data_IF_835741447684
#
_entry.id   IF_835741447684
#
_cell.length_a   1.000
_cell.length_b   1.000
_cell.length_c   1.000
_cell.angle_alpha   90.00
_cell.angle_beta   90.00
_cell.angle_gamma   90.00
#
_symmetry.space_group_name_H-M   'P 1'
#
loop_
_entity.id
_entity.type
_entity.pdbx_description
1 polymer ?
#
# COMPACT_ATOMS: atom_id res chain seq x y z
N UNK A 1 34.31 -22.15 -1.31
CA UNK A 1 33.49 -21.57 -1.28
C UNK A 1 33.99 -20.91 -0.30
N UNK A 2 33.42 -19.44 -0.27
CA UNK A 2 33.58 -18.74 1.09
C UNK A 2 32.20 -19.20 1.44
N UNK A 3 32.28 -19.04 3.19
CA UNK A 3 31.12 -18.87 3.59
C UNK A 3 30.88 -17.48 3.78
N UNK A 4 30.26 -16.53 3.30
CA UNK A 4 29.42 -15.41 3.62
C UNK A 4 28.96 -15.05 4.54
N UNK A 5 29.54 -14.68 5.95
CA UNK A 5 28.76 -14.47 7.14
C UNK A 5 27.59 -13.49 6.89
N UNK A 6 26.52 -13.91 7.17
CA UNK A 6 25.51 -13.09 6.82
C UNK A 6 25.56 -11.49 7.98
N UNK A 7 25.40 -10.24 7.58
CA UNK A 7 25.57 -9.38 7.85
C UNK A 7 24.49 -8.86 8.84
N UNK A 8 24.79 -9.17 10.50
CA UNK A 8 23.50 -9.22 11.23
C UNK A 8 23.10 -7.77 12.01
N UNK A 9 24.07 -7.18 12.07
CA UNK A 9 23.72 -5.35 11.89
C UNK A 9 24.72 -4.38 11.44
N UNK A 10 24.35 -3.32 11.00
CA UNK A 10 25.11 -2.27 10.46
C UNK A 10 25.12 -1.22 10.91
N UNK A 11 25.83 -0.28 11.57
CA UNK A 11 25.68 0.49 12.57
C UNK A 11 26.46 1.92 12.95
N UNK A 12 26.02 3.07 12.48
CA UNK A 12 27.25 4.09 12.35
C UNK A 12 26.31 5.02 13.17
N UNK A 13 25.57 4.87 14.34
CA UNK A 13 24.55 5.57 15.19
C UNK A 13 26.17 6.50 16.17
N UNK A 14 25.72 7.71 15.92
CA UNK A 14 26.36 8.59 16.77
C UNK A 14 27.86 9.27 15.90
N UNK A 15 27.74 8.59 14.53
CA UNK A 15 28.95 8.95 13.95
C UNK A 15 28.83 10.24 13.19
N UNK A 16 29.94 10.93 13.00
CA UNK A 16 29.66 12.20 12.64
C UNK A 16 30.81 12.42 11.16
N UNK A 17 30.28 12.76 10.39
CA UNK A 17 30.61 13.07 8.97
C UNK A 17 30.83 14.08 8.53
N UNK A 18 31.85 14.62 7.97
CA UNK A 18 31.95 15.88 8.01
C UNK A 18 32.28 16.26 6.56
N UNK A 19 32.57 15.39 5.64
CA UNK A 19 32.07 15.06 4.23
C UNK A 19 30.76 14.21 3.50
N UNK A 20 30.67 14.23 2.49
CA UNK A 20 29.10 13.49 1.68
C UNK A 20 29.76 11.87 2.02
N UNK A 21 28.67 11.24 2.70
CA UNK A 21 28.54 9.98 3.07
C UNK A 21 27.74 9.02 1.24
N UNK A 22 28.31 7.82 0.77
CA UNK A 22 28.01 7.86 -0.28
C UNK A 22 27.89 5.97 0.59
N UNK A 23 26.13 5.41 0.45
CA UNK A 23 25.94 3.86 0.45
C UNK A 23 25.11 3.66 -0.53
N UNK A 24 25.35 4.25 -1.72
CA UNK A 24 24.32 3.84 -2.84
C UNK A 24 24.57 2.67 -3.38
N UNK A 25 24.39 1.47 -4.27
CA UNK A 25 24.04 0.54 -5.13
C UNK A 25 24.59 -0.05 -3.81
N UNK A 26 24.20 -0.56 -2.55
CA UNK A 26 24.15 -1.80 -1.28
C UNK A 26 23.18 -2.18 -0.86
N UNK A 27 23.19 -3.64 -1.12
CA UNK A 27 22.30 -4.45 -0.67
C UNK A 27 22.21 -5.22 0.54
N UNK A 28 21.62 -4.59 2.07
CA UNK A 28 21.42 -4.86 3.01
C UNK A 28 20.61 -6.51 2.90
N UNK A 29 21.46 -7.12 4.32
CA UNK A 29 20.39 -7.77 4.92
C UNK A 29 20.00 -7.25 6.28
N UNK A 30 20.34 -6.52 6.73
CA UNK A 30 19.65 -5.78 7.89
C UNK A 30 19.49 -4.35 7.67
N UNK A 31 18.36 -3.46 8.68
CA UNK A 31 18.40 -2.54 8.87
C UNK A 31 19.10 -1.58 8.95
N UNK A 32 20.16 -0.73 8.03
CA UNK A 32 21.31 0.40 8.54
C UNK A 32 20.60 1.12 9.44
N UNK A 33 21.35 1.24 10.78
CA UNK A 33 21.40 2.30 11.60
C UNK A 33 22.04 3.50 11.61
N UNK A 34 21.42 4.61 10.60
CA UNK A 34 21.48 5.84 10.71
C UNK A 34 20.98 6.82 11.94
N UNK A 35 20.51 6.26 12.80
CA UNK A 35 20.35 7.15 13.91
C UNK A 35 20.97 8.30 15.00
N UNK A 36 21.10 9.12 15.14
CA UNK A 36 21.81 10.20 16.10
C UNK A 36 23.30 10.33 15.06
N UNK A 37 22.87 10.31 14.13
CA UNK A 37 24.68 10.88 13.02
C UNK A 37 24.06 12.06 12.73
N UNK A 38 25.67 12.89 12.96
CA UNK A 38 25.74 14.24 12.46
C UNK A 38 26.22 14.06 10.50
N UNK A 39 25.56 14.98 9.87
CA UNK A 39 25.57 14.78 8.79
C UNK A 39 25.44 16.22 8.27
N UNK A 40 26.65 16.80 8.02
CA UNK A 40 27.06 18.32 7.47
C UNK A 40 26.66 18.73 6.32
N UNK A 41 26.67 17.68 4.95
CA UNK A 41 26.96 17.46 3.64
C UNK A 41 25.69 16.45 3.15
N UNK A 42 26.10 16.62 1.96
CA UNK A 42 24.70 15.38 1.10
C UNK A 42 25.04 14.21 1.70
N UNK A 43 24.06 13.08 1.83
CA UNK A 43 24.51 11.57 1.76
C UNK A 43 23.34 11.10 0.80
N UNK A 44 24.38 9.81 0.05
CA UNK A 44 23.66 9.59 -1.06
C UNK A 44 22.67 7.73 -0.80
N UNK A 45 22.09 7.73 -0.69
CA UNK A 45 21.02 6.29 -0.55
C UNK A 45 20.78 5.88 -2.05
N UNK A 46 20.74 6.82 -2.92
CA UNK A 46 20.36 5.65 -4.38
C UNK A 46 20.41 4.39 -4.87
N UNK A 47 19.37 3.52 -5.10
CA UNK A 47 19.49 2.35 -5.06
C UNK A 47 19.93 1.01 -4.68
N UNK A 48 19.87 1.94 -2.56
CA UNK A 48 20.07 1.22 -1.31
C UNK A 48 18.88 0.29 -1.44
N UNK A 49 19.44 -0.78 -1.42
CA UNK A 49 17.88 -2.26 -1.10
C UNK A 49 18.43 -2.60 -0.01
N UNK A 50 16.79 -3.06 0.86
CA UNK A 50 16.91 -3.86 2.15
C UNK A 50 16.62 -5.59 1.55
N UNK A 51 16.90 -6.43 1.69
CA UNK A 51 16.66 -7.52 1.35
C UNK A 51 15.26 -7.98 1.51
N UNK A 52 14.73 -8.76 0.16
CA UNK A 52 13.43 -9.29 0.04
C UNK A 52 12.94 -9.82 1.58
N UNK A 53 14.44 -10.91 2.06
CA UNK A 53 14.04 -11.75 3.15
C UNK A 53 14.06 -11.29 4.73
N UNK A 54 14.18 -9.79 4.83
CA UNK A 54 13.92 -8.98 5.85
C UNK A 54 12.31 -8.67 6.28
N UNK A 55 11.94 -9.10 7.08
CA UNK A 55 13.03 -9.29 8.61
C UNK A 55 13.08 -11.14 8.59
N UNK A 56 14.15 -11.32 8.74
CA UNK A 56 14.32 -12.70 8.82
C UNK A 56 13.69 -13.69 9.81
N UNK A 57 12.43 -13.24 10.61
CA UNK A 57 12.03 -13.78 11.35
C UNK A 57 10.40 -13.29 11.39
N UNK A 58 9.94 -12.36 10.94
CA UNK A 58 9.00 -11.80 11.14
C UNK A 58 8.73 -11.13 12.71
N UNK A 59 10.39 -10.62 13.45
CA UNK A 59 10.41 -9.91 14.39
C UNK A 59 10.90 -8.77 14.17
N UNK A 60 10.70 -7.64 14.14
CA UNK A 60 11.31 -6.43 13.82
C UNK A 60 11.57 -5.93 15.70
N UNK A 61 12.85 -5.20 15.46
CA UNK A 61 13.21 -5.09 16.83
C UNK A 61 12.59 -3.92 17.36
N UNK A 62 12.04 -3.12 18.03
CA UNK A 62 11.89 -1.95 19.01
C UNK A 62 12.63 -0.92 18.42
N UNK A 63 13.86 -1.21 17.68
CA UNK A 63 14.46 -0.15 17.51
C UNK A 63 14.40 0.06 15.88
N UNK A 64 13.68 -0.85 15.33
CA UNK A 64 13.97 -0.35 13.86
C UNK A 64 12.77 0.33 13.04
N UNK A 65 12.20 0.69 13.72
CA UNK A 65 11.76 1.65 13.53
C UNK A 65 11.68 3.13 13.77
N UNK A 66 12.86 3.22 14.33
CA UNK A 66 13.55 4.44 14.31
C UNK A 66 14.59 4.88 12.88
N UNK A 67 14.84 3.62 12.89
CA UNK A 67 16.42 3.27 12.08
C UNK A 67 15.69 3.79 10.49
N UNK A 68 14.07 2.93 10.56
CA UNK A 68 13.28 3.23 9.44
C UNK A 68 13.08 4.47 8.95
N UNK A 69 12.22 5.22 9.99
CA UNK A 69 12.04 6.55 10.20
C UNK A 69 13.29 7.72 9.35
N UNK A 70 15.06 7.46 10.45
CA UNK A 70 15.51 8.19 9.93
C UNK A 70 15.91 7.82 8.68
N UNK A 71 15.97 6.55 7.92
CA UNK A 71 16.52 6.28 6.54
C UNK A 71 15.44 6.94 5.82
N UNK A 72 14.11 6.56 6.14
CA UNK A 72 12.95 7.57 4.70
C UNK A 72 13.25 9.03 4.91
N UNK A 73 13.51 10.05 6.17
CA UNK A 73 14.22 10.77 6.20
C UNK A 73 15.00 11.48 5.16
N UNK A 74 16.07 10.73 5.00
CA UNK A 74 17.80 10.60 4.28
C UNK A 74 17.12 10.64 2.61
N UNK A 75 15.85 9.52 2.72
CA UNK A 75 15.41 9.24 1.25
C UNK A 75 14.87 10.25 0.50
N UNK A 76 14.33 11.27 1.21
CA UNK A 76 13.45 12.50 1.13
C UNK A 76 14.25 13.50 1.05
N UNK A 77 15.27 13.71 2.11
CA UNK A 77 16.24 14.57 1.40
C UNK A 77 16.91 14.24 0.16
N UNK A 78 17.46 13.38 -0.05
CA UNK A 78 17.80 13.03 -1.48
C UNK A 78 16.63 13.20 -2.60
N UNK A 79 15.33 13.26 -2.30
CA UNK A 79 14.63 13.22 -3.63
C UNK A 79 14.56 12.00 -3.87
N UNK A 80 14.41 11.06 -3.53
CA UNK A 80 14.30 9.45 -3.73
C UNK A 80 13.06 8.93 -3.34
N UNK A 81 12.27 9.50 -4.40
CA UNK A 81 10.67 8.90 -3.68
C UNK A 81 10.20 8.08 -3.61
N UNK A 82 10.49 7.32 -4.79
CA UNK A 82 10.44 5.38 -4.77
C UNK A 82 10.82 4.74 -3.73
N UNK A 83 12.04 4.89 -3.11
CA UNK A 83 12.82 5.09 -1.81
C UNK A 83 12.41 5.24 -0.61
N UNK A 84 11.67 6.17 -0.88
CA UNK A 84 10.92 6.43 0.53
C UNK A 84 9.59 6.19 0.89
N UNK A 85 8.90 5.46 -0.15
CA UNK A 85 8.13 5.13 -0.34
C UNK A 85 7.81 3.34 0.42
N UNK A 86 9.06 2.80 -0.69
CA UNK A 86 9.02 1.64 0.40
C UNK A 86 9.84 1.17 2.09
N UNK A 87 10.89 2.26 1.99
CA UNK A 87 10.98 2.81 3.86
C UNK A 87 9.81 2.64 4.50
N UNK A 88 8.87 3.35 4.05
CA UNK A 88 8.05 3.58 4.87
C UNK A 88 6.56 2.56 4.58
N UNK A 89 6.77 1.94 3.94
CA UNK A 89 6.23 0.17 3.94
C UNK A 89 6.73 -0.25 4.50
N UNK A 90 7.73 -0.57 4.76
CA UNK A 90 8.60 -1.55 5.76
C UNK A 90 8.66 -0.92 7.49
N UNK A 91 8.12 0.28 7.52
CA UNK A 91 8.01 1.10 8.63
C UNK A 91 6.88 0.42 9.45
N UNK A 92 5.73 0.55 8.83
CA UNK A 92 4.40 0.69 8.57
C UNK A 92 4.23 -1.09 9.35
N UNK A 93 4.79 -2.05 8.64
CA UNK A 93 5.18 -3.86 8.96
C UNK A 93 5.54 -3.74 10.70
N UNK A 94 7.04 -2.55 10.54
CA UNK A 94 7.70 -2.60 11.85
C UNK A 94 6.96 -2.37 12.83
N UNK A 95 5.97 -1.36 12.68
CA UNK A 95 4.81 -0.81 13.66
C UNK A 95 3.89 -1.80 13.81
N UNK A 96 3.39 -2.58 12.94
CA UNK A 96 2.21 -3.56 13.23
C UNK A 96 2.22 -4.38 14.29
N UNK A 97 3.56 -4.85 14.69
CA UNK A 97 3.63 -5.48 15.58
C UNK A 97 3.89 -5.29 17.12
N UNK A 98 4.34 -3.92 16.93
CA UNK A 98 3.91 -2.87 18.31
C UNK A 98 2.95 -2.55 18.62
N UNK A 99 1.61 -2.71 17.72
CA UNK A 99 0.11 -2.68 18.20
C UNK A 99 -0.13 -3.76 19.19
N UNK A 100 -1.09 -3.13 20.48
CA UNK A 100 -1.28 -3.67 21.60
C UNK A 100 -2.42 -4.62 21.63
N UNK A 101 -3.38 -4.59 20.71
CA UNK A 101 -4.26 -5.43 20.38
C UNK A 101 -4.32 -6.00 18.86
N UNK A 102 -4.91 -7.27 19.07
CA UNK A 102 -4.97 -8.15 17.69
C UNK A 102 -5.59 -7.53 16.93
N UNK A 103 -6.66 -6.44 17.28
CA UNK A 103 -7.94 -6.15 16.35
C UNK A 103 -7.42 -4.97 15.74
N UNK A 104 -6.25 -4.36 16.28
CA UNK A 104 -5.69 -3.29 15.55
C UNK A 104 -4.77 -3.51 14.44
N UNK A 105 -4.42 -4.86 14.76
CA UNK A 105 -3.41 -5.77 13.73
C UNK A 105 -4.24 -6.74 12.59
N UNK A 106 -4.95 -7.09 12.54
CA UNK A 106 -6.34 -7.39 11.74
C UNK A 106 -6.65 -6.44 10.42
N UNK A 107 -6.65 -4.98 11.33
CA UNK A 107 -7.65 -3.51 10.55
C UNK A 107 -5.76 -3.08 9.82
N UNK A 108 -4.94 -3.13 10.25
CA UNK A 108 -3.57 -2.64 9.71
C UNK A 108 -3.59 -3.99 8.82
N UNK A 109 -3.50 -5.28 9.00
CA UNK A 109 -3.43 -6.25 7.85
C UNK A 109 -4.06 -5.97 6.61
N UNK A 110 -5.53 -5.44 6.44
CA UNK A 110 -6.41 -5.48 5.36
C UNK A 110 -6.10 -4.04 5.00
N UNK A 111 -5.71 -2.76 5.52
CA UNK A 111 -5.64 -1.71 5.03
C UNK A 111 -3.90 -2.14 3.83
N UNK A 112 -2.98 -3.31 4.32
CA UNK A 112 -2.47 -3.60 3.53
C UNK A 112 -2.35 -4.50 2.51
N UNK A 113 -3.06 -4.83 2.75
CA UNK A 113 -3.96 -6.13 1.40
C UNK A 113 -4.87 -5.17 0.81
N UNK A 114 -5.26 -4.11 1.14
CA UNK A 114 -6.48 -3.33 0.33
C UNK A 114 -5.88 -2.10 -0.67
N UNK A 115 -4.48 -1.35 0.05
CA UNK A 115 -3.37 -0.73 -0.28
C UNK A 115 -2.54 -0.44 -0.26
N UNK A 116 -1.40 -1.49 0.37
CA UNK A 116 -0.60 -1.58 0.34
C UNK A 116 0.26 -0.25 1.09
N UNK A 117 -0.10 0.02 2.37
CA UNK A 117 0.34 1.51 2.63
C UNK A 117 0.33 2.37 1.82
N UNK A 118 -1.05 2.32 0.70
CA UNK A 118 -0.79 3.65 -0.33
C UNK A 118 0.48 3.44 -0.91
N UNK A 119 1.17 2.51 -1.27
CA UNK A 119 2.15 2.35 -2.17
C UNK A 119 1.78 2.49 -4.12
N UNK A 120 0.71 1.42 -3.88
CA UNK A 120 -0.48 1.22 -4.90
C UNK A 120 -1.20 2.20 -5.03
N UNK A 121 -1.87 3.09 -5.76
CA UNK A 121 -3.16 3.51 -6.03
C UNK A 121 -4.28 2.44 -7.11
N UNK A 122 -3.38 1.66 -7.64
CA UNK A 122 -4.33 0.31 -8.99
C UNK A 122 -4.93 -0.80 -7.93
N UNK A 123 -4.26 -1.29 -6.98
CA UNK A 123 -5.09 -2.33 -5.59
C UNK A 123 -6.27 -1.32 -5.68
N UNK A 124 -6.66 -0.79 -4.76
CA UNK A 124 -7.90 0.08 -4.26
C UNK A 124 -9.14 -0.07 -5.78
N UNK A 125 -8.27 1.03 -6.70
CA UNK A 125 -9.13 1.02 -7.96
C UNK A 125 -9.61 -0.33 -8.39
N UNK A 126 -8.62 -1.69 -8.18
CA UNK A 126 -9.48 -2.48 -9.06
C UNK A 126 -10.48 -3.69 -7.95
N UNK A 127 -10.42 -3.29 -6.45
CA UNK A 127 -11.15 -3.44 -5.35
C UNK A 127 -12.77 -2.85 -5.63
N UNK A 128 -12.65 -1.74 -6.08
CA UNK A 128 -13.63 -0.60 -6.51
C UNK A 128 -14.35 -1.15 -7.68
N UNK A 129 -13.55 -1.12 -8.57
CA UNK A 129 -13.93 -1.72 -10.08
C UNK A 129 -14.89 -3.44 -9.48
N UNK A 130 -14.26 -4.50 -8.92
CA UNK A 130 -14.93 -5.45 -8.42
C UNK A 130 -15.91 -5.54 -7.74
N UNK A 131 -16.01 -4.57 -6.81
CA UNK A 131 -17.03 -4.23 -5.78
C UNK A 131 -18.56 -3.50 -6.47
N UNK A 132 -18.28 -3.01 -7.45
CA UNK A 132 -19.50 -2.22 -8.43
C UNK A 132 -19.95 -2.99 -9.36
N UNK A 133 -19.03 -3.92 -10.08
CA UNK A 133 -19.24 -5.28 -10.70
C UNK A 133 -20.39 -6.23 -10.00
N UNK A 134 -19.69 -6.14 -8.69
CA UNK A 134 -20.68 -7.17 -7.80
C UNK A 134 -22.40 -7.04 -7.70
N UNK A 135 -22.07 -5.68 -7.05
CA UNK A 135 -23.67 -4.82 -6.45
C UNK A 135 -24.08 -4.45 -8.33
N UNK A 136 -23.60 -4.23 -9.38
CA UNK A 136 -24.30 -4.51 -10.70
C UNK A 136 -25.08 -6.01 -11.29
N UNK A 137 -24.36 -7.00 -10.81
CA UNK A 137 -24.68 -8.22 -10.95
C UNK A 137 -25.43 -8.69 -10.18
N UNK A 138 -25.55 -8.11 -8.68
CA UNK A 138 -26.61 -8.87 -7.47
C UNK A 138 -28.22 -7.67 -8.38
N UNK A 139 -27.89 -6.77 -8.36
CA UNK A 139 -29.29 -5.97 -9.02
C UNK A 139 -29.54 -6.38 -10.20
N UNK A 140 -29.02 -6.77 -11.35
CA UNK A 140 -29.53 -7.19 -12.74
C UNK A 140 -30.00 -8.75 -12.32
N UNK A 141 -29.59 -9.47 -11.01
CA UNK A 141 -30.22 -10.44 -11.32
C UNK A 141 -31.72 -10.20 -10.54
N UNK A 142 -31.99 -9.77 -9.25
CA UNK A 142 -33.33 -8.85 -8.51
C UNK A 142 -34.37 -8.52 -9.86
N UNK A 143 -33.58 -7.59 -10.79
CA UNK A 143 -34.28 -7.38 -11.63
C UNK A 143 -35.06 -8.23 -12.65
N UNK A 144 -34.21 -9.40 -13.14
CA UNK A 144 -34.81 -10.39 -13.67
C UNK A 144 -35.85 -10.90 -13.33
N UNK A 145 -35.71 -11.42 -11.59
CA UNK A 145 -37.10 -12.17 -10.74
C UNK A 145 -37.96 -11.32 -10.92
N UNK A 146 -38.10 -10.14 -11.03
CA UNK A 146 -39.70 -9.62 -11.65
C UNK A 146 -39.87 -8.94 -13.08
N UNK A 147 -39.34 -9.25 -14.27
CA UNK A 147 -39.16 -9.18 -15.03
C UNK A 147 -38.69 -10.23 -15.96
N UNK A 148 -39.39 -11.26 -16.59
CA UNK A 148 -38.53 -12.32 -17.56
C UNK A 148 -38.04 -11.36 -18.67
N UNK A 149 -37.39 -11.97 -19.06
CA UNK A 149 -36.26 -10.92 -20.10
C UNK A 149 -36.83 -11.61 -21.35
N UNK A 150 -37.46 -10.77 -22.40
CA UNK A 150 -37.62 -11.66 -23.79
C UNK A 150 -36.67 -11.71 -24.87
N UNK A 151 -35.48 -11.51 -24.74
CA UNK A 151 -34.05 -10.98 -25.36
C UNK A 151 -33.31 -10.76 -24.69
N UNK A 152 -31.70 -11.35 -25.29
CA UNK A 152 -30.70 -11.27 -24.66
C UNK A 152 -29.82 -9.56 -24.71
N UNK A 153 -30.51 -8.79 -25.31
CA UNK A 153 -30.31 -7.22 -25.67
C UNK A 153 -30.78 -6.62 -24.24
N UNK A 154 -32.11 -7.12 -23.89
CA UNK A 154 -32.53 -6.78 -22.17
C UNK A 154 -32.16 -6.73 -20.89
N UNK A 155 -30.85 -7.91 -21.11
CA UNK A 155 -29.89 -8.00 -20.24
C UNK A 155 -28.64 -7.58 -20.33
N UNK A 156 -28.07 -6.67 -21.26
CA UNK A 156 -27.20 -5.60 -21.20
C UNK A 156 -28.00 -4.57 -20.99
N UNK A 157 -28.46 -3.90 -21.59
CA UNK A 157 -29.44 -2.63 -21.56
C UNK A 157 -29.60 -2.40 -19.24
N UNK A 158 -30.39 -3.30 -18.91
CA UNK A 158 -30.40 -3.42 -16.97
C UNK A 158 -29.06 -3.75 -16.13
N UNK A 159 -27.63 -4.27 -17.11
CA UNK A 159 -26.49 -4.45 -16.97
C UNK A 159 -25.92 -3.14 -16.69
N UNK A 160 -25.96 -2.15 -17.98
CA UNK A 160 -25.43 -0.58 -17.85
C UNK A 160 -26.54 0.25 -17.12
N UNK A 161 -27.54 -0.06 -16.89
CA UNK A 161 -28.78 0.76 -15.75
C UNK A 161 -28.20 0.73 -14.27
N UNK A 162 -27.70 -0.74 -13.62
CA UNK A 162 -27.76 -0.84 -12.75
C UNK A 162 -26.30 -1.01 -12.23
N UNK A 163 -25.13 -0.77 -13.27
CA UNK A 163 -24.18 0.34 -13.13
C UNK A 163 -23.94 1.31 -13.33
N UNK A 164 -24.61 1.75 -14.04
CA UNK A 164 -25.31 3.34 -13.73
C UNK A 164 -25.40 4.05 -11.96
N UNK A 165 -26.81 3.03 -11.65
CA UNK A 165 -26.80 3.14 -10.39
C UNK A 165 -25.77 3.02 -9.56
N UNK A 166 -25.27 1.71 -9.72
CA UNK A 166 -23.54 1.75 -8.57
C UNK A 166 -23.15 2.27 -8.50
N UNK A 167 -22.63 2.82 -10.04
CA UNK A 167 -21.68 4.74 -9.85
C UNK A 167 -21.90 5.66 -9.41
N UNK A 168 -23.82 5.86 -9.64
CA UNK A 168 -24.26 7.09 -8.57
C UNK A 168 -24.10 6.78 -7.18
N UNK A 169 -24.14 5.74 -6.34
CA UNK A 169 -23.98 5.43 -5.45
C UNK A 169 -22.66 5.73 -4.91
N UNK A 170 -21.47 5.23 -5.39
CA UNK A 170 -20.15 5.60 -5.38
C UNK A 170 -19.99 7.10 -5.62
N UNK A 171 -20.08 7.60 -6.62
CA UNK A 171 -19.81 8.93 -6.77
C UNK A 171 -20.59 10.08 -6.00
N UNK A 172 -20.62 10.78 -5.00
CA UNK A 172 -21.75 11.88 -4.88
C UNK A 172 -22.10 12.94 -5.83
N UNK A 173 -21.27 13.26 -7.12
CA UNK A 173 -21.52 14.34 -8.04
C UNK A 173 -22.16 13.46 -9.28
N UNK A 174 -22.81 12.15 -9.12
CA UNK A 174 -23.40 11.87 -10.56
C UNK A 174 -24.94 11.61 -9.78
N UNK A 175 -25.60 12.66 -9.67
CA UNK A 175 -27.55 12.36 -10.12
C UNK A 175 -27.83 11.38 -10.52
N UNK A 176 -27.67 10.57 -11.09
CA UNK A 176 -28.28 10.00 -11.92
C UNK A 176 -29.01 8.73 -11.09
N UNK A 177 -28.99 8.18 -9.76
CA UNK A 177 -29.78 6.90 -9.10
C UNK A 177 -30.97 7.70 -8.55
N UNK A 178 -31.35 8.64 -8.93
CA UNK A 178 -33.26 9.12 -8.73
C UNK A 178 -33.90 8.71 -10.30
N UNK A 179 -33.27 8.56 -11.27
CA UNK A 179 -33.77 8.55 -12.80
C UNK A 179 -33.57 6.92 -13.04
N UNK A 180 -32.59 6.41 -12.64
CA UNK A 180 -32.08 4.77 -13.05
C UNK A 180 -33.18 4.09 -12.26
N UNK A 181 -33.71 4.27 -10.75
CA UNK A 181 -34.50 3.52 -10.43
C UNK A 181 -35.87 3.55 -10.94
N UNK A 182 -36.44 4.60 -11.58
CA UNK A 182 -37.46 4.59 -12.05
C UNK A 182 -37.64 3.85 -13.32
N UNK A 183 -36.91 4.02 -14.28
CA UNK A 183 -36.71 3.32 -15.37
C UNK A 183 -36.58 2.08 -15.26
N UNK A 184 -35.70 1.41 -13.90
CA UNK A 184 -35.76 0.39 -13.77
C UNK A 184 -37.32 -0.82 -13.54
N UNK A 185 -38.39 0.06 -13.31
CA UNK A 185 -39.72 -0.31 -12.64
C UNK A 185 -40.80 -0.16 -14.22
N UNK A 186 -40.85 0.49 -15.00
CA UNK A 186 -41.02 0.35 -16.19
C UNK A 186 -40.48 -0.50 -16.95
#
# INVERSE_FOLDING_TARGET
MTDSKTLSKFSLRHSSFDKSLDISDNTFNCIPDLTNTKLTNQVSLDRMEISDNYPPKGDFDKSDGERLCRLKELAEANKSYQQALDLHVIEMQANRERLPSEFYKKLDYAFYKIASYGQSITLPLKYLGYLTLLFTYIYASMSIVQHTPGHWFDWIDRFFIGLLYSLSQVFPFVSAGRNSAADSLN
#
